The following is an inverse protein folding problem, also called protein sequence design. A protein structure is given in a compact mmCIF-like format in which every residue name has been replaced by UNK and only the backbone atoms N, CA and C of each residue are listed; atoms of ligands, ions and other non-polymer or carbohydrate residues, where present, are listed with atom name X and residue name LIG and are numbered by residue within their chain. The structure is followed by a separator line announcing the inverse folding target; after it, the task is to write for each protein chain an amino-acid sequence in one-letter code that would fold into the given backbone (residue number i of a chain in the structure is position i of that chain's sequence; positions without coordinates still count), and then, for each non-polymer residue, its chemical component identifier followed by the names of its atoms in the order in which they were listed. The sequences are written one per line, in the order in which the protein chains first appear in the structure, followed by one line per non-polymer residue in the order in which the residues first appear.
data_IF_979407620650
#
_entry.id   IF_979407620650
#
_cell.length_a   1.000
_cell.length_b   1.000
_cell.length_c   1.000
_cell.angle_alpha   90.00
_cell.angle_beta   90.00
_cell.angle_gamma   90.00
#
_symmetry.space_group_name_H-M   'P 1'
#
loop_
_entity.id
_entity.type
_entity.pdbx_description
1 polymer ?
#
# COMPACT_ATOMS: atom_id res chain seq x y z
N UNK A 1 -6.12 -13.23 -4.57
CA UNK A 1 -5.09 -12.35 -4.75
C UNK A 1 -4.35 -13.15 -3.36
N UNK A 2 -2.90 -13.50 -3.51
CA UNK A 2 -2.49 -13.52 -2.09
C UNK A 2 -2.29 -12.24 -1.35
N UNK A 3 -2.15 -12.54 -0.03
CA UNK A 3 -1.52 -11.43 0.83
C UNK A 3 0.18 -11.51 0.94
N UNK A 4 0.56 -11.97 0.07
CA UNK A 4 1.80 -12.52 0.15
C UNK A 4 2.81 -11.19 0.18
N UNK A 5 3.28 -10.56 0.59
CA UNK A 5 4.49 -9.48 0.59
C UNK A 5 6.06 -9.81 -0.02
N UNK A 6 6.67 -8.87 -0.53
CA UNK A 6 8.23 -9.19 -1.44
C UNK A 6 8.60 -9.50 -0.59
N UNK A 7 9.20 -9.61 1.02
CA UNK A 7 9.43 -10.03 1.60
C UNK A 7 9.14 -11.66 1.82
N UNK A 8 7.79 -12.41 1.92
CA UNK A 8 7.56 -13.81 2.00
C UNK A 8 8.23 -14.43 0.46
N UNK A 9 8.21 -13.94 -0.26
CA UNK A 9 8.45 -14.24 -1.69
C UNK A 9 9.97 -14.10 -1.79
N UNK A 10 10.83 -13.29 -1.52
CA UNK A 10 12.55 -13.53 -1.38
C UNK A 10 12.80 -14.37 -0.32
N UNK A 11 12.46 -15.29 0.87
CA UNK A 11 12.44 -16.08 1.47
C UNK A 11 12.44 -17.41 0.81
N UNK A 12 11.34 -17.15 0.16
CA UNK A 12 10.88 -18.67 -0.64
C UNK A 12 11.99 -18.76 -1.91
N UNK A 13 12.53 -17.71 -2.08
CA UNK A 13 13.49 -17.65 -3.12
C UNK A 13 14.91 -18.41 -2.60
N UNK A 14 15.13 -17.57 -1.45
CA UNK A 14 16.49 -17.91 -0.76
C UNK A 14 16.50 -19.63 0.05
N UNK A 15 15.16 -19.36 0.05
CA UNK A 15 15.04 -21.58 0.63
C UNK A 15 15.30 -22.26 -0.79
N UNK A 16 14.86 -21.69 -2.02
CA UNK A 16 15.24 -22.51 -3.31
C UNK A 16 16.54 -22.63 -3.38
N UNK A 17 17.30 -21.45 -3.11
CA UNK A 17 19.05 -21.17 -3.55
C UNK A 17 19.42 -22.35 -2.15
N UNK A 18 18.77 -22.59 -1.64
CA UNK A 18 19.75 -23.13 -0.64
C UNK A 18 19.33 -25.00 -0.99
N UNK A 19 18.29 -24.97 -1.29
CA UNK A 19 18.02 -26.40 -1.66
C UNK A 19 19.04 -26.71 -2.60
N UNK A 20 18.66 -25.99 -3.77
CA UNK A 20 19.67 -26.02 -5.10
C UNK A 20 20.99 -26.47 -4.54
N UNK A 21 21.89 -25.36 -3.37
CA UNK A 21 22.83 -25.72 -3.47
C UNK A 21 23.44 -27.30 -2.72
N UNK A 22 22.03 -27.30 -1.40
CA UNK A 22 22.60 -28.75 -0.59
C UNK A 22 22.25 -30.03 -1.34
N UNK A 23 21.38 -29.53 -2.43
CA UNK A 23 21.63 -30.87 -3.94
C UNK A 23 22.30 -30.90 -4.84
N UNK A 24 23.61 -29.93 -4.47
CA UNK A 24 24.37 -30.05 -5.78
C UNK A 24 23.71 -29.69 -7.34
N UNK A 25 22.95 -29.02 -7.22
CA UNK A 25 22.15 -28.39 -8.54
C UNK A 25 21.03 -29.29 -9.56
N UNK A 26 20.81 -30.29 -8.31
CA UNK A 26 19.88 -31.67 -8.88
C UNK A 26 18.34 -31.58 -8.67
N UNK A 27 17.97 -30.81 -7.72
CA UNK A 27 16.52 -30.28 -7.07
C UNK A 27 16.48 -29.26 -8.06
N UNK A 28 15.22 -29.82 -8.27
CA UNK A 28 15.04 -28.48 -9.65
C UNK A 28 14.88 -27.14 -9.43
N UNK A 29 15.45 -26.23 -9.81
CA UNK A 29 15.78 -24.47 -9.44
C UNK A 29 14.31 -24.31 -10.01
N UNK A 30 13.27 -23.59 -8.99
CA UNK A 30 12.36 -22.60 -9.38
C UNK A 30 13.07 -21.29 -10.18
N UNK A 31 12.52 -21.67 -11.23
CA UNK A 31 12.84 -20.64 -12.65
C UNK A 31 12.89 -19.63 -11.91
N UNK A 32 13.87 -18.58 -11.87
CA UNK A 32 14.43 -17.52 -11.50
C UNK A 32 13.14 -16.26 -11.90
N UNK A 33 12.80 -17.25 -13.07
CA UNK A 33 11.74 -15.86 -13.44
C UNK A 33 9.62 -15.75 -12.84
N UNK A 34 9.74 -17.33 -12.29
CA UNK A 34 8.50 -17.27 -11.89
C UNK A 34 8.81 -16.75 -9.77
N UNK A 35 9.43 -16.43 -9.62
CA UNK A 35 9.82 -15.70 -8.32
C UNK A 35 10.26 -14.37 -8.88
N UNK A 36 10.57 -13.90 -9.90
CA UNK A 36 10.41 -12.39 -10.30
C UNK A 36 8.98 -12.13 -10.54
N UNK A 37 8.25 -12.79 -11.27
CA UNK A 37 6.99 -12.81 -10.97
C UNK A 37 5.90 -12.94 -10.08
N UNK A 38 6.65 -13.58 -9.19
CA UNK A 38 5.73 -13.47 -7.79
C UNK A 38 6.33 -12.50 -7.18
N UNK A 39 7.38 -11.69 -7.37
CA UNK A 39 7.49 -10.91 -6.62
C UNK A 39 7.01 -9.58 -7.36
N UNK A 40 7.10 -9.51 -8.48
CA UNK A 40 6.17 -8.33 -9.50
C UNK A 40 4.82 -8.31 -8.66
N UNK A 41 3.90 -9.53 -8.54
CA UNK A 41 2.84 -9.49 -8.05
C UNK A 41 2.48 -9.17 -6.79
N UNK A 42 3.51 -9.44 -5.49
CA UNK A 42 3.32 -9.41 -4.02
C UNK A 42 3.34 -7.70 -3.82
N UNK A 43 2.45 -7.88 -2.58
CA UNK A 43 2.65 -6.32 -1.90
C UNK A 43 3.59 -5.93 -0.99
N UNK A 44 3.41 -4.65 -1.29
CA UNK A 44 4.72 -4.27 -0.38
C UNK A 44 4.61 -4.80 1.24
N UNK A 45 6.08 -4.46 1.67
CA UNK A 45 6.46 -5.44 2.71
C UNK A 45 5.89 -4.11 4.16
N UNK A 46 5.59 -2.78 4.19
CA UNK A 46 5.53 -1.77 4.31
C UNK A 46 4.13 -0.90 3.80
N UNK A 47 2.85 -1.98 4.35
CA UNK A 47 1.69 -1.15 3.59
C UNK A 47 1.36 -0.21 4.11
N UNK A 48 1.13 1.30 3.74
CA UNK A 48 0.34 2.67 4.49
C UNK A 48 -0.15 2.01 5.24
N UNK A 49 -1.23 1.91 6.77
CA UNK A 49 -2.31 1.73 7.72
C UNK A 49 -2.73 2.84 7.51
N UNK A 50 -4.10 3.24 7.00
CA UNK A 50 -5.10 4.08 7.03
C UNK A 50 -6.42 4.23 7.45
N UNK A 51 -6.85 4.94 7.90
CA UNK A 51 -8.70 4.64 8.33
C UNK A 51 -9.72 4.31 6.85
N UNK A 52 -10.52 3.76 7.39
CA UNK A 52 -11.29 3.50 6.27
C UNK A 52 -11.88 5.32 6.01
N UNK A 53 -12.57 5.92 6.51
CA UNK A 53 -12.58 7.26 5.98
C UNK A 53 -11.80 7.87 5.29
N UNK A 54 -9.59 8.13 5.69
CA UNK A 54 -9.14 8.52 4.68
C UNK A 54 -8.80 7.39 3.41
N UNK A 55 -9.14 6.08 3.34
CA UNK A 55 -9.28 5.00 2.72
C UNK A 55 -10.33 6.09 1.63
N UNK A 56 -11.75 6.04 2.04
CA UNK A 56 -12.78 6.58 1.36
C UNK A 56 -12.29 7.88 0.82
N UNK A 57 -11.83 8.83 1.31
CA UNK A 57 -11.07 10.19 1.20
C UNK A 57 -10.08 10.01 -0.50
N UNK A 58 -9.02 8.90 0.05
CA UNK A 58 -8.39 8.74 -1.16
C UNK A 58 -8.74 8.27 -2.25
N UNK A 59 -9.57 7.21 -2.12
CA UNK A 59 -10.29 6.42 -3.59
C UNK A 59 -10.89 7.65 -3.88
N UNK A 60 -12.19 8.56 -3.76
CA UNK A 60 -12.84 9.55 -4.09
C UNK A 60 -11.54 10.60 -5.07
N UNK A 61 -10.46 10.53 -4.12
CA UNK A 61 -9.53 11.59 -4.73
C UNK A 61 -9.11 11.28 -6.50
N UNK A 62 -9.00 10.29 -6.48
CA UNK A 62 -7.73 9.64 -7.06
C UNK A 62 -9.09 9.77 -8.31
N UNK A 63 -10.23 9.24 -8.18
CA UNK A 63 -11.67 9.29 -8.74
C UNK A 63 -11.63 10.37 -9.98
N UNK A 64 -11.64 11.41 -8.92
CA UNK A 64 -11.60 12.64 -9.98
C UNK A 64 -10.84 13.13 -10.26
N UNK A 65 -9.32 12.53 -10.49
CA UNK A 65 -8.04 13.11 -10.87
C UNK A 65 -7.36 14.04 -10.14
N UNK A 66 -7.92 14.84 -9.25
CA UNK A 66 -6.93 15.36 -8.49
C UNK A 66 -5.78 15.09 -8.13
N UNK A 67 -4.83 15.73 -8.43
CA UNK A 67 -3.24 15.38 -7.69
C UNK A 67 -3.22 15.09 -6.77
N UNK A 68 -1.79 14.63 -6.29
CA UNK A 68 -1.64 14.85 -4.65
C UNK A 68 -1.21 15.83 -3.57
N UNK A 69 -0.99 16.78 -4.48
CA UNK A 69 -1.08 18.64 -3.72
C UNK A 69 -2.36 18.73 -3.45
N UNK A 70 -3.64 18.57 -4.59
CA UNK A 70 -5.24 19.24 -4.45
C UNK A 70 -5.48 17.97 -3.42
N UNK A 71 -4.89 16.92 -3.35
CA UNK A 71 -5.62 16.07 -2.37
C UNK A 71 -5.24 16.35 -0.69
N UNK A 72 -3.93 16.48 -1.09
CA UNK A 72 -3.12 17.48 0.78
C UNK A 72 -4.05 18.75 0.88
N UNK A 73 -3.85 19.38 -0.42
CA UNK A 73 -4.62 20.83 -0.06
C UNK A 73 -6.20 20.73 0.48
N UNK A 74 -6.62 20.17 -0.23
CA UNK A 74 -7.78 19.86 0.25
C UNK A 74 -8.29 19.01 1.32
N UNK A 75 -7.53 18.24 1.71
CA UNK A 75 -7.71 17.65 3.39
C UNK A 75 -7.01 17.79 4.34
N UNK A 76 -6.44 19.01 4.00
CA UNK A 76 -5.84 19.99 5.18
C UNK A 76 -6.21 21.38 5.28
N UNK A 77 -7.43 22.00 4.63
CA UNK A 77 -7.72 23.07 4.49
C UNK A 77 -9.40 22.84 5.36
N UNK A 78 -8.84 23.96 6.32
CA UNK A 78 -10.43 24.71 7.21
C UNK A 78 -11.23 25.25 6.02
N UNK A 79 -11.32 25.15 4.78
CA UNK A 79 -12.23 25.74 3.90
C UNK A 79 -13.26 24.75 3.54
N UNK A 80 -12.81 23.17 3.49
CA UNK A 80 -14.01 22.40 4.05
C UNK A 80 -14.98 22.33 4.99
N UNK A 81 -16.23 23.47 4.80
CA UNK A 81 -16.81 24.00 5.46
C UNK A 81 -18.36 22.72 4.85
N UNK A 82 -18.99 21.90 5.70
CA UNK A 82 -20.17 20.75 5.37
C UNK A 82 -19.74 19.55 5.88
N UNK A 83 -19.36 19.44 7.07
CA UNK A 83 -20.04 18.70 8.14
C UNK A 83 -19.72 16.73 7.41
N UNK A 84 -19.06 16.35 6.50
CA UNK A 84 -18.79 14.88 6.02
C UNK A 84 -16.81 14.93 5.97
N UNK A 85 -16.01 16.11 6.08
CA UNK A 85 -14.99 15.72 5.97
C UNK A 85 -13.81 16.75 7.04
N UNK A 86 -14.48 16.97 8.15
CA UNK A 86 -14.35 17.55 9.43
C UNK A 86 -13.04 16.76 9.47
N UNK A 87 -13.42 15.70 10.27
CA UNK A 87 -12.86 14.21 10.55
C UNK A 87 -11.70 13.48 9.77
N UNK A 88 -11.45 13.94 8.37
CA UNK A 88 -10.32 14.01 7.63
C UNK A 88 -9.46 15.10 8.05
N UNK A 89 -9.65 16.25 8.38
CA UNK A 89 -9.01 17.59 8.81
C UNK A 89 -8.30 16.83 10.04
N UNK A 90 -9.29 16.55 10.59
CA UNK A 90 -8.93 16.14 12.34
C UNK A 90 -7.63 15.17 12.31
N UNK A 91 -7.89 13.81 11.01
CA UNK A 91 -6.95 12.65 11.25
C UNK A 91 -5.73 13.54 10.08
N UNK A 92 -5.59 14.36 9.44
CA UNK A 92 -4.12 15.63 9.70
C UNK A 92 -3.60 16.12 10.63
N UNK A 93 -4.49 16.76 11.68
CA UNK A 93 -4.04 17.47 12.45
C UNK A 93 -4.32 17.51 13.55
N UNK A 94 -4.94 16.73 14.39
CA UNK A 94 -5.20 15.94 15.70
C UNK A 94 -5.01 15.00 16.17
N UNK A 95 -4.39 13.93 14.88
CA UNK A 95 -3.91 12.52 15.40
C UNK A 95 -2.75 12.35 16.44
N UNK A 96 -2.52 11.95 17.25
CA UNK A 96 -1.00 11.22 17.92
C UNK A 96 -0.04 10.70 16.56
N UNK A 97 -0.49 10.52 16.12
CA UNK A 97 0.34 9.54 15.58
C UNK A 97 1.16 10.80 14.29
N UNK A 98 2.75 10.78 14.31
CA UNK A 98 3.45 12.13 13.69
C UNK A 98 3.43 10.84 12.66
N UNK A 99 3.58 11.54 11.11
CA UNK A 99 3.74 11.20 9.65
C UNK A 99 2.36 10.49 9.21
N UNK A 100 1.36 11.29 9.40
CA UNK A 100 -0.34 11.11 8.76
C UNK A 100 0.36 11.73 7.32
N UNK A 101 0.83 12.70 6.84
CA UNK A 101 1.19 13.33 5.52
C UNK A 101 1.37 12.08 4.84
N UNK A 102 2.86 11.81 5.50
CA UNK A 102 3.70 10.55 4.80
C UNK A 102 2.94 9.81 4.53
N UNK A 103 2.60 8.84 5.34
CA UNK A 103 1.58 7.88 5.34
C UNK A 103 0.32 8.24 4.26
N UNK A 104 -0.28 9.40 4.45
CA UNK A 104 -1.57 9.75 3.37
C UNK A 104 -0.36 9.40 1.73
N UNK A 105 0.69 10.43 1.37
CA UNK A 105 1.02 10.19 0.54
C UNK A 105 2.25 8.61 0.01
N UNK A 106 2.39 7.99 0.89
CA UNK A 106 2.38 6.63 0.99
C UNK A 106 1.45 5.74 0.08
N UNK A 107 0.22 6.31 0.50
CA UNK A 107 -0.42 5.49 0.40
C UNK A 107 -1.15 5.89 -1.16
N UNK A 108 -1.10 7.08 -1.01
CA UNK A 108 -1.29 7.84 -2.50
C UNK A 108 -0.32 7.11 -4.04
N UNK A 109 0.60 7.24 -3.95
CA UNK A 109 2.16 7.05 -4.39
C UNK A 109 1.96 5.44 -5.04
N UNK A 110 1.71 4.50 -3.93
CA UNK A 110 1.53 3.26 -3.85
C UNK A 110 0.33 2.92 -4.55
N UNK A 111 -0.53 3.39 -4.39
CA UNK A 111 -1.87 3.16 -4.78
C UNK A 111 -2.67 1.88 -4.19
N UNK A 112 -1.96 1.56 -3.14
CA UNK A 112 -2.03 0.17 -1.98
C UNK A 112 -1.70 0.46 -0.63
N UNK A 113 -2.94 -0.03 0.23
CA UNK A 113 -3.07 0.61 1.81
C UNK A 113 -3.39 -0.80 2.41
N UNK A 114 -3.67 -0.54 3.62
CA UNK A 114 -4.59 -1.66 4.50
C UNK A 114 -5.42 -0.85 5.46
N UNK A 115 -6.55 -0.77 5.52
CA UNK A 115 -7.19 -0.43 6.21
C UNK A 115 -7.46 -0.69 7.96
N UNK A 116 -7.24 0.41 8.63
CA UNK A 116 -7.03 0.14 10.06
C UNK A 116 -8.12 -0.51 10.95
N UNK A 117 -9.35 -0.38 10.66
CA UNK A 117 -10.69 -0.75 11.33
C UNK A 117 -11.29 -2.34 11.45
N UNK A 118 -10.72 -2.50 9.54
CA UNK A 118 -11.20 -4.05 9.10
C UNK A 118 -9.93 -5.02 8.29
N UNK A 119 -8.39 -3.93 8.83
CA UNK A 119 -7.34 -5.06 7.80
C UNK A 119 -7.41 -5.46 6.23
N UNK A 120 -8.36 -4.46 6.00
CA UNK A 120 -8.55 -4.98 4.50
C UNK A 120 -7.17 -4.42 3.34
N UNK A 121 -7.15 -4.88 2.45
CA UNK A 121 -5.83 -4.57 1.27
C UNK A 121 -7.13 -3.97 0.15
N UNK A 122 -6.75 -2.76 0.28
CA UNK A 122 -6.72 -1.72 -0.89
C UNK A 122 -5.64 -1.61 -2.00
N UNK A 123 -6.59 -1.87 -3.23
CA UNK A 123 -5.77 -1.63 -4.38
C UNK A 123 -6.07 -1.04 -5.49
N UNK A 124 -6.15 0.24 -5.76
CA UNK A 124 -6.30 1.09 -6.69
C UNK A 124 -5.22 0.99 -8.20
N UNK A 125 -5.54 -0.06 -8.82
CA UNK A 125 -5.38 -0.34 -10.41
C UNK A 125 -4.78 0.93 -11.10
N UNK A 126 -3.41 1.55 -11.34
CA UNK A 126 -3.20 2.34 -12.41
C UNK A 126 -4.18 2.21 -13.68
N UNK A 127 -5.08 3.01 -14.05
CA UNK A 127 -5.54 3.18 -15.59
C UNK A 127 -4.33 3.27 -16.06
N UNK A 128 -3.93 2.26 -17.15
CA UNK A 128 -2.43 1.97 -17.75
C UNK A 128 -3.54 2.88 -18.98
#
# INVERSE_FOLDING_TARGET
MSNETKRDVFVDAVDALADAQASGGNVGHQDANLFMAEYENALPDDLPVITELISKYLIMRKRDRGDLVQALDEGTSFLLDGTQWESVQDWFWFSDVKDRVDTFARAWVLGVWRVEETGEIVKLEAEK
#
